data_IF_587657689297
#
_entry.id   IF_587657689297
#
_cell.length_a   1.000
_cell.length_b   1.000
_cell.length_c   1.000
_cell.angle_alpha   90.00
_cell.angle_beta   90.00
_cell.angle_gamma   90.00
#
_symmetry.space_group_name_H-M   'P 1'
#
loop_
_entity.id
_entity.type
_entity.pdbx_description
1 polymer ?
#
# COMPACT_ATOMS: atom_id res chain seq x y z
N UNK A 1 -27.54 -30.96 49.96
CA UNK A 1 -26.28 -30.87 49.85
C UNK A 1 -25.70 -31.56 48.74
N UNK A 2 -24.77 -31.04 48.00
CA UNK A 2 -23.32 -31.38 47.08
C UNK A 2 -23.89 -31.19 45.44
N UNK A 3 -22.94 -30.28 45.37
CA UNK A 3 -22.31 -29.82 43.68
C UNK A 3 -23.01 -29.98 42.43
N UNK A 4 -22.70 -29.69 41.64
CA UNK A 4 -21.44 -28.48 41.30
C UNK A 4 -22.06 -27.51 40.35
N UNK A 5 -21.74 -26.56 40.43
CA UNK A 5 -21.33 -25.15 39.67
C UNK A 5 -20.20 -25.51 38.05
N UNK A 6 -20.55 -26.20 37.15
CA UNK A 6 -20.23 -26.07 35.73
C UNK A 6 -20.23 -24.28 35.31
N UNK A 7 -19.08 -23.66 35.98
CA UNK A 7 -18.66 -23.04 35.02
C UNK A 7 -17.86 -23.07 34.03
N UNK A 8 -18.22 -22.69 32.65
CA UNK A 8 -17.64 -22.56 31.46
C UNK A 8 -16.96 -21.63 31.38
N UNK A 9 -15.54 -21.73 31.91
CA UNK A 9 -14.73 -20.77 30.97
C UNK A 9 -15.03 -20.60 30.40
N UNK A 10 -15.69 -19.37 29.77
CA UNK A 10 -14.85 -18.72 28.63
C UNK A 10 -13.41 -18.24 28.60
N UNK A 11 -12.77 -19.57 28.09
CA UNK A 11 -10.93 -18.98 27.78
C UNK A 11 -11.32 -17.62 26.19
N UNK A 12 -11.76 -16.24 26.88
CA UNK A 12 -11.37 -15.69 25.52
C UNK A 12 -9.73 -15.85 25.32
N UNK A 13 -10.30 -16.21 24.03
CA UNK A 13 -9.01 -16.54 22.73
C UNK A 13 -8.07 -15.72 22.73
N UNK A 14 -7.09 -14.94 23.78
CA UNK A 14 -6.34 -14.29 23.30
C UNK A 14 -5.32 -14.53 22.43
N UNK A 15 -5.36 -14.22 21.25
CA UNK A 15 -4.18 -14.33 20.48
C UNK A 15 -4.82 -14.20 19.20
N UNK A 16 -5.36 -12.59 18.67
CA UNK A 16 -5.24 -12.42 17.03
C UNK A 16 -3.97 -11.95 17.37
N UNK A 17 -3.08 -11.93 16.61
CA UNK A 17 -1.54 -11.68 15.82
C UNK A 17 -2.43 -10.74 15.04
N UNK A 18 -2.39 -9.24 15.25
CA UNK A 18 -2.64 -8.46 14.24
C UNK A 18 -2.15 -8.54 12.66
N UNK A 19 -2.86 -8.76 12.05
CA UNK A 19 -2.27 -8.93 10.82
C UNK A 19 -1.37 -8.01 10.18
N UNK A 20 -0.15 -8.15 9.65
CA UNK A 20 0.53 -6.88 9.36
C UNK A 20 0.16 -6.17 8.47
N UNK A 21 0.15 -4.68 8.34
CA UNK A 21 -0.18 -3.76 7.37
C UNK A 21 -0.16 -4.50 6.02
N UNK A 22 0.97 -4.71 6.01
CA UNK A 22 1.81 -4.91 4.75
C UNK A 22 1.23 -5.71 3.66
N UNK A 23 0.61 -7.24 4.59
CA UNK A 23 -0.26 -8.06 3.95
C UNK A 23 -1.42 -7.91 4.01
N UNK A 24 -2.00 -7.00 4.94
CA UNK A 24 -3.20 -6.41 4.22
C UNK A 24 -3.13 -5.77 2.97
N UNK A 25 -2.23 -5.23 2.54
CA UNK A 25 -2.36 -4.42 1.14
C UNK A 25 -1.86 -5.50 0.32
N UNK A 26 -0.92 -6.41 0.31
CA UNK A 26 -0.66 -7.66 -0.89
C UNK A 26 -2.16 -8.32 -1.04
N UNK A 27 -2.96 -8.25 0.26
CA UNK A 27 -4.25 -8.93 -0.16
C UNK A 27 -5.20 -8.13 -0.73
N UNK A 28 -5.27 -6.65 -0.69
CA UNK A 28 -5.86 -5.85 -1.10
C UNK A 28 -5.59 -6.04 -3.04
N UNK A 29 -4.31 -6.16 -3.19
CA UNK A 29 -3.97 -5.97 -4.68
C UNK A 29 -4.52 -7.13 -5.40
N UNK A 30 -4.44 -8.18 -4.53
CA UNK A 30 -4.75 -9.62 -5.59
C UNK A 30 -6.37 -9.60 -5.28
N UNK A 31 -7.09 -8.79 -4.26
CA UNK A 31 -8.94 -8.60 -4.66
C UNK A 31 -9.11 -7.83 -6.07
N UNK A 32 -7.80 -6.39 -6.06
CA UNK A 32 -8.25 -5.94 -7.05
C UNK A 32 -7.58 -6.65 -8.57
N UNK A 33 -6.63 -7.29 -8.82
CA UNK A 33 -6.28 -8.59 -9.80
C UNK A 33 -7.87 -9.31 -9.96
N UNK A 34 -8.36 -9.93 -9.20
CA UNK A 34 -9.23 -10.75 -9.14
C UNK A 34 -10.58 -10.25 -10.01
N UNK A 35 -11.23 -8.51 -9.16
CA UNK A 35 -11.96 -8.07 -9.86
C UNK A 35 -11.84 -7.55 -11.17
N UNK A 36 -10.58 -6.90 -11.79
CA UNK A 36 -10.14 -6.82 -13.44
C UNK A 36 -10.34 -7.76 -13.85
N UNK A 37 -9.64 -9.20 -13.62
CA UNK A 37 -10.54 -10.16 -14.17
C UNK A 37 -12.13 -10.77 -14.40
N UNK A 38 -12.93 -10.11 -13.28
CA UNK A 38 -13.91 -10.37 -13.22
C UNK A 38 -14.45 -9.29 -14.06
N UNK A 39 -14.40 -8.30 -14.21
CA UNK A 39 -14.96 -6.72 -15.14
C UNK A 39 -14.48 -7.11 -16.28
N UNK A 40 -13.18 -7.15 -16.99
CA UNK A 40 -12.82 -6.88 -18.28
C UNK A 40 -12.69 -7.87 -19.29
N UNK A 41 -13.78 -8.18 -19.86
CA UNK A 41 -13.82 -9.22 -20.78
C UNK A 41 -13.24 -9.32 -22.20
N UNK A 42 -12.11 -8.53 -22.24
CA UNK A 42 -11.61 -8.12 -23.14
C UNK A 42 -10.24 -8.98 -22.89
N UNK A 43 -9.09 -9.92 -23.39
CA UNK A 43 -8.34 -10.71 -22.48
C UNK A 43 -7.17 -9.76 -23.16
N UNK A 44 -7.09 -9.00 -24.11
CA UNK A 44 -6.13 -8.16 -24.28
C UNK A 44 -5.92 -6.89 -23.21
N UNK A 45 -6.74 -6.39 -23.40
CA UNK A 45 -7.22 -4.99 -21.99
C UNK A 45 -7.44 -5.52 -20.41
N UNK A 46 -7.66 -6.99 -20.57
CA UNK A 46 -7.13 -7.01 -18.76
C UNK A 46 -5.83 -7.72 -18.65
N UNK A 47 -4.96 -8.01 -19.76
CA UNK A 47 -3.63 -8.13 -19.13
C UNK A 47 -2.75 -7.06 -19.15
N UNK A 48 -3.67 -5.58 -19.89
CA UNK A 48 -2.48 -4.88 -19.96
C UNK A 48 -2.97 -3.99 -18.79
N UNK A 49 -4.46 -3.78 -18.15
CA UNK A 49 -4.78 -3.71 -16.50
C UNK A 49 -4.29 -4.14 -15.97
N UNK A 50 -4.18 -5.27 -15.96
CA UNK A 50 -2.87 -6.25 -14.61
C UNK A 50 -1.70 -5.76 -14.42
N UNK A 51 -1.13 -5.72 -16.17
CA UNK A 51 0.33 -5.01 -16.10
C UNK A 51 0.65 -3.94 -15.23
N UNK A 52 -0.48 -2.72 -16.04
CA UNK A 52 -0.30 -1.30 -15.11
C UNK A 52 -0.54 -1.58 -13.95
N UNK A 53 -1.74 -2.46 -13.22
CA UNK A 53 -1.68 -2.06 -11.49
C UNK A 53 -0.33 -3.29 -10.68
N UNK A 54 0.41 -3.93 -11.47
CA UNK A 54 1.39 -5.03 -11.32
C UNK A 54 2.50 -3.19 -10.75
N UNK A 55 3.00 -2.93 -11.96
CA UNK A 55 3.34 -1.24 -11.90
C UNK A 55 3.36 -0.95 -11.11
N UNK A 56 2.14 -0.24 -10.82
CA UNK A 56 1.76 0.46 -9.44
C UNK A 56 1.88 -0.10 -8.24
N UNK A 57 1.77 -1.82 -8.12
CA UNK A 57 2.16 -2.21 -6.82
C UNK A 57 3.82 -2.13 -6.46
N UNK A 58 4.72 -2.10 -7.30
CA UNK A 58 5.99 -2.09 -7.48
C UNK A 58 6.32 -0.87 -7.20
N UNK A 59 5.77 0.53 -7.91
CA UNK A 59 6.00 1.68 -7.63
C UNK A 59 5.85 2.50 -6.04
N UNK A 60 5.09 1.55 -5.50
CA UNK A 60 4.22 1.61 -4.41
C UNK A 60 5.35 0.58 -2.97
N UNK A 61 5.99 -0.29 -3.43
CA UNK A 61 6.84 -1.10 -3.01
C UNK A 61 8.24 -0.43 -2.67
N UNK A 62 8.63 0.14 -4.01
CA UNK A 62 9.76 1.32 -3.48
C UNK A 62 9.90 2.26 -3.24
N UNK A 63 8.47 3.24 -2.66
CA UNK A 63 8.41 3.79 -2.31
C UNK A 63 8.37 3.62 -0.76
N UNK A 64 7.68 2.46 -0.06
CA UNK A 64 7.62 2.07 1.54
C UNK A 64 9.19 1.92 1.84
N UNK A 65 10.45 1.16 0.77
CA UNK A 65 11.60 1.10 1.03
C UNK A 65 12.21 2.35 1.16
N UNK A 66 12.14 3.63 0.26
CA UNK A 66 12.32 4.67 0.64
C UNK A 66 12.15 5.59 1.73
N UNK A 67 10.68 5.16 1.89
CA UNK A 67 10.49 5.96 3.50
C UNK A 67 11.34 5.45 4.50
N UNK A 68 11.30 4.30 4.70
CA UNK A 68 12.54 3.27 5.71
C UNK A 68 13.85 3.72 5.42
N UNK A 69 14.60 3.94 4.63
CA UNK A 69 15.98 4.63 4.33
C UNK A 69 15.93 6.09 4.23
N UNK A 70 14.62 6.77 3.97
CA UNK A 70 14.68 8.42 4.84
C UNK A 70 14.50 8.16 6.24
N UNK A 71 13.77 7.45 7.12
CA UNK A 71 13.41 7.58 8.54
C UNK A 71 15.03 6.59 8.93
N UNK A 72 16.02 6.00 8.60
CA UNK A 72 16.96 5.77 8.67
C UNK A 72 18.02 7.33 8.54
N UNK A 73 18.17 7.75 7.66
CA UNK A 73 18.94 8.68 6.80
C UNK A 73 19.06 9.69 8.62
N UNK A 74 17.40 10.23 8.39
CA UNK A 74 17.29 11.06 8.79
C UNK A 74 17.58 10.74 11.11
N UNK A 75 17.71 9.55 11.62
CA UNK A 75 18.24 9.02 12.51
C UNK A 75 19.41 9.45 12.46
N UNK A 76 20.50 9.35 11.45
CA UNK A 76 21.84 8.94 11.69
C UNK A 76 22.56 10.40 11.63
N UNK A 77 21.47 11.50 10.73
CA UNK A 77 22.03 13.30 10.44
C UNK A 77 21.83 13.43 11.80
N UNK A 78 20.21 13.03 12.66
CA UNK A 78 20.29 13.80 14.14
C UNK A 78 20.72 13.44 15.11
N UNK A 79 21.93 12.31 15.13
CA UNK A 79 22.65 11.14 15.57
C UNK A 79 24.01 12.08 15.84
N UNK A 80 24.90 12.74 14.70
CA UNK A 80 25.69 13.87 15.06
C UNK A 80 25.15 15.31 14.86
N UNK A 81 25.76 15.58 15.98
CA UNK A 81 25.50 16.83 16.32
C UNK A 81 26.52 18.05 15.74
N UNK A 82 27.46 17.24 15.06
CA UNK A 82 27.94 18.49 14.31
C UNK A 82 27.68 18.17 12.46
N UNK A 83 26.18 17.50 12.15
CA UNK A 83 26.20 17.51 10.79
C UNK A 83 25.77 19.14 10.87
N UNK A 84 26.09 19.15 9.23
CA UNK A 84 26.09 20.17 8.96
C UNK A 84 24.55 20.70 8.26
N UNK A 85 24.18 21.67 8.65
CA UNK A 85 22.56 22.23 7.68
C UNK A 85 22.93 21.84 6.38
N UNK A 86 23.47 21.81 5.60
CA UNK A 86 23.25 21.61 3.80
C UNK A 86 23.64 20.61 3.86
N UNK A 87 23.89 19.23 4.50
CA UNK A 87 23.20 17.68 4.33
C UNK A 87 21.56 17.62 4.94
N UNK A 88 21.30 17.74 5.50
CA UNK A 88 19.67 18.05 5.53
C UNK A 88 18.83 18.73 4.56
N UNK A 89 19.15 20.14 4.27
CA UNK A 89 18.90 20.47 3.18
C UNK A 89 19.13 19.39 1.84
N UNK A 90 20.30 18.77 1.73
CA UNK A 90 20.64 18.03 0.54
C UNK A 90 19.49 16.92 0.69
N UNK A 91 19.30 16.19 2.13
CA UNK A 91 18.39 15.39 1.80
C UNK A 91 16.91 16.07 1.67
N UNK A 92 16.35 16.95 2.11
CA UNK A 92 15.17 17.31 1.66
C UNK A 92 14.93 17.38 0.45
N UNK A 93 15.77 18.25 -0.46
CA UNK A 93 15.73 18.39 -1.92
C UNK A 93 15.78 17.20 -2.78
N UNK A 94 16.49 15.68 -2.32
CA UNK A 94 16.35 15.05 -2.48
C UNK A 94 14.55 14.04 -2.38
N UNK A 95 14.31 14.35 -1.49
CA UNK A 95 13.05 13.97 -0.83
C UNK A 95 11.82 14.48 -1.83
N UNK A 96 11.89 15.74 -1.28
CA UNK A 96 10.63 16.53 -2.62
C UNK A 96 11.31 16.07 -4.21
N UNK A 97 12.33 15.68 -5.03
CA UNK A 97 12.10 15.09 -6.02
C UNK A 97 11.57 13.54 -6.48
N UNK A 98 11.74 13.01 -5.18
CA UNK A 98 10.94 11.69 -4.94
C UNK A 98 9.64 11.55 -5.08
N UNK A 99 9.05 12.67 -4.04
CA UNK A 99 7.88 12.49 -3.99
C UNK A 99 6.86 12.89 -5.07
N UNK A 100 7.84 14.17 -5.87
CA UNK A 100 6.98 14.59 -7.09
C UNK A 100 7.37 13.82 -8.28
N UNK A 101 8.01 12.62 -8.78
CA UNK A 101 8.68 11.74 -9.35
C UNK A 101 7.26 10.67 -9.44
N UNK A 102 7.27 10.52 -7.59
CA UNK A 102 6.44 9.11 -7.22
C UNK A 102 4.41 9.67 -7.55
N UNK A 103 4.58 10.75 -7.26
CA UNK A 103 3.12 11.37 -7.62
C UNK A 103 2.94 11.61 -9.28
N UNK A 104 3.94 11.63 -10.12
CA UNK A 104 3.70 11.28 -11.39
C UNK A 104 3.64 10.00 -11.91
N UNK A 105 4.63 8.81 -11.62
CA UNK A 105 4.50 7.52 -11.84
C UNK A 105 3.02 7.26 -11.11
N UNK A 106 2.16 7.55 -10.24
CA UNK A 106 0.93 6.93 -9.64
C UNK A 106 -0.20 7.81 -10.34
N UNK A 107 -0.15 9.07 -10.49
CA UNK A 107 -1.16 10.05 -11.84
C UNK A 107 -1.50 9.06 -12.93
N UNK A 108 0.11 8.97 -13.81
CA UNK A 108 0.00 8.29 -15.02
C UNK A 108 -0.10 6.94 -15.21
N UNK A 109 0.10 6.53 -14.44
CA UNK A 109 -0.36 4.52 -14.43
C UNK A 109 -2.13 4.80 -14.06
N UNK A 110 -2.92 5.51 -13.43
CA UNK A 110 -3.94 5.67 -12.62
C UNK A 110 -4.81 6.29 -14.36
N UNK A 111 -4.19 7.27 -14.89
CA UNK A 111 -4.95 7.65 -16.48
C UNK A 111 -4.75 7.09 -17.40
N UNK A 112 -3.84 6.02 -17.47
CA UNK A 112 -3.51 4.85 -18.29
C UNK A 112 -4.69 3.60 -18.13
N UNK A 113 -4.83 3.18 -16.54
CA UNK A 113 -6.02 2.25 -16.83
C UNK A 113 -7.50 3.15 -16.83
N UNK A 114 -7.38 4.26 -16.29
CA UNK A 114 -8.88 4.78 -16.86
C UNK A 114 -9.04 4.90 -18.48
N UNK A 115 -7.98 5.27 -19.07
CA UNK A 115 -8.22 5.55 -20.61
C UNK A 115 -8.17 3.58 -21.24
N UNK A 116 -8.03 2.34 -20.80
CA UNK A 116 -8.43 1.05 -21.38
C UNK A 116 -9.48 1.00 -20.73
N UNK A 117 -10.11 1.05 -19.83
CA UNK A 117 -11.13 0.70 -19.06
C UNK A 117 -12.87 1.55 -19.81
N UNK A 118 -13.78 0.72 -19.63
CA UNK A 118 -15.08 1.50 -19.88
C UNK A 118 -15.66 2.22 -18.77
N UNK A 119 -16.59 3.07 -18.55
CA UNK A 119 -17.48 3.35 -17.30
C UNK A 119 -17.97 2.46 -16.35
N UNK A 120 -18.42 1.05 -16.95
CA UNK A 120 -19.06 0.23 -16.45
C UNK A 120 -18.00 -0.79 -15.77
N UNK A 121 -16.74 -1.05 -16.75
CA UNK A 121 -15.97 -1.86 -15.75
C UNK A 121 -15.20 -1.18 -14.87
N UNK A 122 -14.83 0.43 -14.93
CA UNK A 122 -13.96 1.24 -13.72
C UNK A 122 -15.46 1.08 -12.13
N UNK A 123 -16.06 1.53 -12.76
CA UNK A 123 -17.51 1.24 -11.75
C UNK A 123 -17.16 0.64 -11.38
N UNK A 124 -17.18 -0.98 -11.59
CA UNK A 124 -17.03 -2.31 -11.11
C UNK A 124 -16.01 -2.27 -10.05
N UNK A 125 -14.42 -2.18 -10.47
CA UNK A 125 -13.32 -2.18 -9.92
C UNK A 125 -13.17 -1.01 -8.74
N UNK A 126 -13.73 -0.07 -8.91
CA UNK A 126 -13.43 1.59 -8.52
C UNK A 126 -13.40 0.92 -6.78
N UNK A 127 -14.45 0.22 -5.91
CA UNK A 127 -14.07 -0.19 -5.11
C UNK A 127 -13.47 -0.55 -4.38
N UNK A 128 -13.07 -1.86 -4.99
CA UNK A 128 -11.56 -2.60 -4.99
C UNK A 128 -10.11 -2.00 -4.83
N UNK A 129 -10.26 -1.05 -5.24
CA UNK A 129 -9.41 0.07 -6.18
C UNK A 129 -9.10 0.81 -4.69
N UNK A 130 -10.52 1.66 -4.02
CA UNK A 130 -10.18 2.69 -3.11
C UNK A 130 -9.55 1.61 -1.95
N UNK A 131 -9.95 0.48 -1.82
CA UNK A 131 -9.46 -0.40 -0.96
C UNK A 131 -8.29 -0.93 -0.65
N UNK A 132 -7.48 -0.79 -2.10
CA UNK A 132 -6.02 -1.33 -1.91
C UNK A 132 -5.29 -0.08 -1.80
N UNK A 133 -6.10 1.02 -2.19
CA UNK A 133 -5.16 2.49 -2.21
C UNK A 133 -5.29 2.86 -0.64
N UNK A 134 -6.62 2.83 0.02
CA UNK A 134 -6.28 2.59 1.63
C UNK A 134 -5.73 1.83 2.46
N UNK A 135 -4.93 0.77 1.67
CA UNK A 135 -4.35 -0.23 2.47
C UNK A 135 -2.85 -0.02 2.40
N UNK A 136 -2.32 0.89 1.21
CA UNK A 136 -1.22 1.68 1.11
C UNK A 136 -0.78 2.68 2.05
N UNK A 137 -2.25 3.44 2.07
CA UNK A 137 -1.79 4.70 3.16
C UNK A 137 -1.54 3.95 4.07
N UNK A 138 -2.30 3.37 5.10
CA UNK A 138 -2.21 2.27 6.55
C UNK A 138 -0.89 1.89 6.33
N UNK A 139 -0.44 1.20 5.11
CA UNK A 139 0.50 -0.17 5.51
C UNK A 139 2.08 1.49 5.36
N UNK A 140 1.67 2.40 4.37
CA UNK A 140 3.02 3.28 4.54
C UNK A 140 2.89 3.84 6.07
N UNK A 141 2.11 4.15 6.78
CA UNK A 141 1.59 5.17 8.11
C UNK A 141 2.50 4.40 9.15
N UNK A 142 2.57 2.89 8.80
CA UNK A 142 3.07 2.22 10.14
C UNK A 142 4.66 2.02 9.99
N UNK A 143 5.20 2.31 8.96
CA UNK A 143 7.11 2.44 8.94
C UNK A 143 7.52 3.51 9.74
#
# INVERSE_FOLDING_TARGET
MLFAAIACGFAGCGGKDAVAPIEVEKQAFEDLRTEIRGAIDDPAREIEAIALLDGLADDLHGLRDRISERKQRTRQLNANYDTPRADFEALFDRVDREIQSNQRRVTEKHRALLAITTPEEWSAISKARTRAMNAVIKSLQAI
#
